data_IF_255472533289
#
_entry.id   IF_255472533289
#
_cell.length_a   1.000
_cell.length_b   1.000
_cell.length_c   1.000
_cell.angle_alpha   90.00
_cell.angle_beta   90.00
_cell.angle_gamma   90.00
#
_symmetry.space_group_name_H-M   'P 1'
#
loop_
_entity.id
_entity.type
_entity.pdbx_description
1 polymer ?
#
# COMPACT_ATOMS: atom_id res chain seq x y z
N UNK A 1 20.90 -4.15 3.84
CA UNK A 1 21.71 -4.89 4.95
C UNK A 1 20.14 -4.48 6.15
N UNK A 2 20.33 -6.09 7.06
CA UNK A 2 19.26 -6.20 8.35
C UNK A 2 19.72 -5.94 9.48
N UNK A 3 19.65 -5.48 10.10
CA UNK A 3 19.89 -5.89 12.05
C UNK A 3 18.72 -6.00 12.67
N UNK A 4 18.88 -7.13 13.67
CA UNK A 4 17.59 -7.26 14.62
C UNK A 4 18.10 -6.87 16.15
N UNK A 5 16.78 -6.31 16.17
CA UNK A 5 16.46 -5.99 17.63
C UNK A 5 16.34 -7.06 18.65
N UNK A 6 17.00 -7.54 19.39
CA UNK A 6 17.24 -8.47 20.99
C UNK A 6 16.32 -7.95 22.01
N UNK A 7 16.71 -6.68 22.45
CA UNK A 7 15.78 -6.68 23.59
C UNK A 7 14.61 -6.31 23.45
N UNK A 8 13.39 -7.19 24.26
CA UNK A 8 12.45 -7.72 24.68
C UNK A 8 11.35 -6.43 24.65
N UNK A 9 11.66 -5.39 25.27
CA UNK A 9 11.04 -4.35 25.77
C UNK A 9 10.83 -3.41 24.67
N UNK A 10 11.85 -3.21 23.29
CA UNK A 10 11.99 -2.32 22.50
C UNK A 10 10.96 -3.03 21.23
N UNK A 11 11.30 -4.70 21.64
CA UNK A 11 10.51 -5.91 20.40
C UNK A 11 8.77 -5.57 20.67
N UNK A 12 8.08 -5.27 22.26
CA UNK A 12 7.08 -5.32 22.43
C UNK A 12 6.39 -3.95 22.21
N UNK A 13 7.14 -2.86 22.41
CA UNK A 13 6.83 -1.09 21.62
C UNK A 13 6.74 -1.22 20.41
N UNK A 14 7.76 -1.72 19.55
CA UNK A 14 8.23 -1.62 18.17
C UNK A 14 6.39 -2.45 17.60
N UNK A 15 6.25 -3.69 18.14
CA UNK A 15 4.74 -4.54 17.38
C UNK A 15 3.48 -3.51 18.05
N UNK A 16 3.65 -3.20 19.10
CA UNK A 16 2.45 -2.32 19.62
C UNK A 16 2.04 -1.02 18.24
N UNK A 17 3.69 -0.51 17.98
CA UNK A 17 3.18 0.61 17.31
C UNK A 17 2.35 0.85 16.26
N UNK A 18 1.35 2.06 16.18
CA UNK A 18 0.23 2.41 15.05
C UNK A 18 0.77 3.66 14.50
N UNK A 19 1.98 4.34 14.99
CA UNK A 19 2.39 5.87 14.24
C UNK A 19 4.22 5.22 14.42
N UNK A 20 4.46 6.00 13.41
CA UNK A 20 6.04 6.10 13.43
C UNK A 20 6.92 6.75 14.59
N UNK A 21 7.88 5.58 15.03
CA UNK A 21 8.33 6.30 16.47
C UNK A 21 9.78 6.67 16.01
N UNK A 22 10.82 7.92 16.33
CA UNK A 22 11.64 8.11 16.88
C UNK A 22 12.17 7.30 17.55
N UNK A 23 13.49 7.03 16.78
CA UNK A 23 14.30 5.61 17.59
C UNK A 23 15.83 6.68 17.81
N UNK A 24 15.52 6.66 19.12
CA UNK A 24 16.80 7.80 19.70
C UNK A 24 18.27 6.35 20.39
N UNK A 25 19.10 7.08 20.01
CA UNK A 25 20.62 6.70 21.29
C UNK A 25 20.17 7.13 22.80
N UNK A 26 20.89 6.48 23.56
CA UNK A 26 20.81 6.91 24.65
C UNK A 26 20.95 8.52 25.37
N UNK A 27 22.43 8.05 24.48
CA UNK A 27 23.14 9.98 24.51
C UNK A 27 22.23 11.08 23.55
N UNK A 28 20.69 10.61 23.42
CA UNK A 28 20.15 11.64 22.27
C UNK A 28 19.95 11.71 21.15
N UNK A 29 20.99 10.68 20.32
CA UNK A 29 20.83 11.60 19.37
C UNK A 29 19.94 10.97 18.70
N UNK A 30 19.39 11.31 17.53
CA UNK A 30 18.38 10.41 16.43
C UNK A 30 19.01 9.93 15.28
N UNK A 31 18.88 8.18 15.64
CA UNK A 31 19.02 7.29 14.88
C UNK A 31 18.58 6.89 14.07
N UNK A 32 17.29 7.30 13.69
CA UNK A 32 16.19 7.33 12.66
C UNK A 32 14.67 6.98 13.50
N UNK A 33 13.86 6.76 12.14
CA UNK A 33 12.45 5.98 12.54
C UNK A 33 11.85 5.13 12.27
N UNK A 34 11.52 4.45 13.20
CA UNK A 34 10.66 2.98 12.99
C UNK A 34 9.59 3.49 12.51
N UNK A 35 9.18 2.48 11.36
CA UNK A 35 7.60 3.32 10.79
C UNK A 35 7.24 2.26 10.88
N UNK A 36 6.26 1.54 11.53
CA UNK A 36 5.51 0.05 11.83
C UNK A 36 5.11 -0.23 10.28
N UNK A 37 4.92 -1.55 9.63
CA UNK A 37 4.61 -2.10 8.59
C UNK A 37 3.44 -2.48 9.18
N UNK A 38 2.35 -2.47 8.80
CA UNK A 38 0.84 -2.74 8.82
C UNK A 38 1.20 -4.27 8.63
N UNK A 39 0.93 -5.14 9.46
CA UNK A 39 0.24 -6.28 9.34
C UNK A 39 -0.68 -6.76 8.21
N UNK A 40 -0.83 -6.28 6.42
CA UNK A 40 -1.40 -6.57 5.71
C UNK A 40 -2.93 -5.74 6.08
N UNK A 41 -3.50 -5.22 6.48
CA UNK A 41 -4.72 -4.61 6.57
C UNK A 41 -4.76 -4.13 4.97
N UNK A 42 -4.82 -4.97 3.95
CA UNK A 42 -4.93 -4.00 2.77
C UNK A 42 -4.08 -3.37 1.68
N UNK A 43 -3.93 -3.92 0.69
CA UNK A 43 -2.65 -2.65 -0.15
C UNK A 43 -2.90 -1.56 -0.28
N UNK A 44 -1.86 -0.85 0.59
CA UNK A 44 -2.34 0.32 0.00
C UNK A 44 -1.68 0.80 -1.59
N UNK A 45 -2.91 0.59 -2.31
CA UNK A 45 -2.67 1.61 -3.46
C UNK A 45 -2.40 2.98 -3.80
N UNK A 46 -1.83 3.65 -4.28
CA UNK A 46 -0.99 5.07 -4.49
C UNK A 46 -2.15 6.27 -4.20
N UNK A 47 -0.91 7.25 -3.85
CA UNK A 47 -1.71 9.11 -3.74
C UNK A 47 -2.32 8.64 -5.18
N UNK A 48 -1.86 8.07 -5.91
CA UNK A 48 -3.03 7.86 -7.81
C UNK A 48 -3.29 6.44 -7.79
N UNK A 49 -5.03 6.25 -7.07
CA UNK A 49 -5.26 5.10 -7.22
C UNK A 49 -7.03 5.19 -6.49
N UNK A 50 -7.65 3.91 -6.82
CA UNK A 50 -8.85 3.46 -6.25
C UNK A 50 -8.65 3.23 -4.93
N UNK A 51 -9.84 4.06 -4.04
CA UNK A 51 -10.01 3.43 -2.76
C UNK A 51 -10.69 2.13 -2.60
N UNK A 52 -10.29 1.54 -1.70
CA UNK A 52 -11.06 0.05 -1.06
C UNK A 52 -12.67 0.59 -1.58
N UNK A 53 -13.18 1.33 -0.95
CA UNK A 53 -13.97 1.27 -1.19
C UNK A 53 -14.91 1.53 -2.82
N UNK A 54 -14.05 2.56 -3.37
CA UNK A 54 -14.51 2.54 -5.08
C UNK A 54 -14.28 0.96 -5.61
N UNK A 55 -13.03 0.53 -5.50
CA UNK A 55 -12.78 -1.02 -5.55
C UNK A 55 -14.16 -1.84 -5.43
N UNK A 56 -14.33 -1.80 -4.24
CA UNK A 56 -15.72 -2.94 -3.62
C UNK A 56 -16.77 -2.43 -4.35
N UNK A 57 -16.99 -0.99 -4.43
CA UNK A 57 -18.29 -0.58 -5.60
C UNK A 57 -18.66 -0.92 -6.78
N UNK A 58 -17.31 -1.00 -8.05
CA UNK A 58 -16.86 -1.49 -8.67
C UNK A 58 -16.88 -3.05 -9.02
N UNK A 59 -16.55 -3.62 -8.16
CA UNK A 59 -16.75 -4.87 -8.04
C UNK A 59 -18.23 -5.33 -8.30
N UNK A 60 -18.79 -5.01 -7.43
CA UNK A 60 -20.48 -5.26 -7.36
C UNK A 60 -21.30 -4.56 -7.77
N UNK A 61 -21.10 -3.47 -8.77
CA UNK A 61 -22.15 -2.76 -9.38
C UNK A 61 -22.60 -3.86 -10.76
N UNK A 62 -23.84 -3.89 -11.19
CA UNK A 62 -24.39 -5.18 -11.64
C UNK A 62 -24.52 -4.52 -12.77
N UNK A 63 -24.30 -3.09 -12.95
CA UNK A 63 -24.34 -2.43 -14.51
C UNK A 63 -22.76 -2.38 -14.93
N UNK A 64 -21.39 -3.12 -14.54
CA UNK A 64 -20.15 -3.12 -14.88
C UNK A 64 -20.57 -4.19 -15.62
N UNK A 65 -20.19 -3.84 -16.92
CA UNK A 65 -19.89 -4.25 -18.55
C UNK A 65 -18.33 -4.85 -18.28
N UNK A 66 -18.13 -6.00 -18.41
CA UNK A 66 -17.22 -6.35 -18.33
C UNK A 66 -16.52 -6.58 -19.90
N UNK A 67 -15.57 -6.79 -20.34
CA UNK A 67 -14.82 -6.77 -21.99
C UNK A 67 -13.75 -7.59 -21.69
N UNK A 68 -13.97 -8.44 -22.91
CA UNK A 68 -12.72 -9.09 -23.20
C UNK A 68 -11.47 -8.49 -23.73
N UNK A 69 -10.58 -9.64 -23.77
CA UNK A 69 -9.20 -8.86 -24.14
C UNK A 69 -9.29 -8.73 -25.49
N UNK A 70 -10.14 -9.00 -26.73
CA UNK A 70 -10.51 -8.63 -27.98
C UNK A 70 -11.39 -7.61 -28.45
N UNK A 71 -11.88 -7.29 -27.27
CA UNK A 71 -13.10 -5.58 -27.14
C UNK A 71 -11.76 -4.84 -27.15
N UNK A 72 -11.01 -5.15 -25.54
CA UNK A 72 -10.03 -4.15 -25.37
C UNK A 72 -8.80 -3.84 -26.62
N UNK A 73 -8.55 -4.85 -27.22
CA UNK A 73 -6.94 -4.80 -28.64
C UNK A 73 -8.25 -4.35 -29.34
N UNK A 74 -9.50 -4.22 -30.03
CA UNK A 74 -10.26 -3.59 -31.02
C UNK A 74 -10.00 -1.98 -30.46
N UNK A 75 -10.47 -1.40 -29.33
CA UNK A 75 -10.33 -0.25 -29.06
C UNK A 75 -9.23 0.67 -29.44
N UNK A 76 -8.12 -0.14 -28.63
CA UNK A 76 -6.69 0.38 -28.18
C UNK A 76 -6.52 0.28 -30.20
N UNK A 77 -6.86 -0.65 -30.68
CA UNK A 77 -6.21 -0.08 -31.94
C UNK A 77 -6.82 1.29 -33.18
N UNK A 78 -8.15 1.17 -32.66
CA UNK A 78 -9.04 2.30 -32.80
C UNK A 78 -8.66 3.68 -32.60
N UNK A 79 -8.27 3.58 -31.62
CA UNK A 79 -6.97 4.66 -30.99
C UNK A 79 -6.29 5.40 -31.63
N UNK A 80 -5.38 4.23 -31.62
CA UNK A 80 -4.08 4.64 -32.60
C UNK A 80 -4.54 5.20 -33.33
N UNK A 81 -5.19 5.01 -34.57
CA UNK A 81 -5.64 4.97 -35.90
C UNK A 81 -6.26 6.87 -36.02
N UNK A 82 -7.00 7.35 -34.93
CA UNK A 82 -7.38 8.29 -34.91
C UNK A 82 -6.33 9.46 -34.26
N UNK A 83 -5.61 9.34 -33.76
CA UNK A 83 -3.93 10.14 -34.21
C UNK A 83 -3.09 10.67 -34.97
#
# INVERSE_FOLDING_TARGET
>A
MSFTIRDQHAIETFAKAQEPIEVKAPDGRVLGQFVPVEPSKKMTYPELGMTDEELERRANDPNVRWYTADEVMERLRNLRKSS
#
